data_IF_235654715911
#
_entry.id   IF_235654715911
#
_cell.length_a   1.000
_cell.length_b   1.000
_cell.length_c   1.000
_cell.angle_alpha   90.00
_cell.angle_beta   90.00
_cell.angle_gamma   90.00
#
_symmetry.space_group_name_H-M   'P 1'
#
loop_
_entity.id
_entity.type
_entity.pdbx_description
1 polymer ?
#
# COMPACT_ATOMS: atom_id res chain seq x y z
N UNK A 1 42.52 58.62 -41.69
CA UNK A 1 42.22 58.40 -40.21
C UNK A 1 41.28 57.35 -40.15
N UNK A 2 41.61 56.11 -40.26
CA UNK A 2 40.31 54.99 -40.16
C UNK A 2 40.05 55.06 -38.60
N UNK A 3 39.19 55.03 -37.60
CA UNK A 3 38.92 54.60 -36.42
C UNK A 3 37.99 52.96 -36.46
N UNK A 4 38.70 51.79 -36.53
CA UNK A 4 37.92 50.54 -36.48
C UNK A 4 37.66 50.27 -35.25
N UNK A 5 36.07 50.41 -35.12
CA UNK A 5 35.71 49.66 -34.34
C UNK A 5 35.53 48.33 -33.92
N UNK A 6 36.17 47.62 -32.66
CA UNK A 6 35.93 45.91 -32.66
C UNK A 6 34.59 45.89 -32.15
N UNK A 7 33.57 45.42 -32.44
CA UNK A 7 32.51 44.53 -32.31
C UNK A 7 33.17 43.72 -31.38
N UNK A 8 32.93 43.12 -30.10
CA UNK A 8 32.99 41.79 -29.42
C UNK A 8 31.58 41.24 -28.99
N UNK A 9 31.42 40.14 -29.68
CA UNK A 9 30.69 39.38 -29.50
C UNK A 9 30.77 38.69 -28.70
N UNK A 10 29.77 38.45 -27.64
CA UNK A 10 29.45 37.71 -26.19
C UNK A 10 28.86 36.62 -26.43
N UNK A 11 29.23 35.32 -27.03
CA UNK A 11 28.54 34.25 -27.06
C UNK A 11 28.49 33.65 -25.80
N UNK A 12 26.88 34.39 -25.39
CA UNK A 12 26.43 33.65 -23.82
C UNK A 12 26.01 32.44 -24.53
N UNK A 13 27.06 31.35 -23.31
CA UNK A 13 26.53 29.60 -23.62
C UNK A 13 25.91 29.35 -22.59
N UNK A 14 24.33 29.48 -22.87
CA UNK A 14 23.40 28.96 -22.08
C UNK A 14 23.67 27.52 -21.59
N UNK A 15 24.18 27.16 -20.21
CA UNK A 15 24.00 25.98 -20.01
C UNK A 15 22.63 24.87 -19.76
N UNK A 16 21.75 24.64 -20.40
CA UNK A 16 20.22 23.91 -20.42
C UNK A 16 20.89 22.83 -19.32
N UNK A 17 21.09 23.32 -17.92
CA UNK A 17 21.26 22.36 -16.91
C UNK A 17 19.93 21.23 -16.77
N UNK A 18 19.69 20.15 -18.09
CA UNK A 18 18.61 18.96 -17.78
C UNK A 18 18.73 18.93 -16.10
N UNK A 19 18.26 19.41 -15.44
CA UNK A 19 17.38 18.48 -13.91
C UNK A 19 16.76 17.43 -14.44
N UNK A 20 17.41 16.28 -14.04
CA UNK A 20 16.85 14.97 -14.63
C UNK A 20 15.92 14.92 -13.08
N UNK A 21 15.08 15.26 -13.26
CA UNK A 21 13.60 15.55 -11.98
C UNK A 21 13.82 13.57 -12.07
N UNK A 22 14.60 13.77 -10.82
CA UNK A 22 14.61 11.87 -10.18
C UNK A 22 13.14 12.03 -9.96
N UNK A 23 12.19 11.36 -10.41
CA UNK A 23 10.85 11.12 -10.11
C UNK A 23 10.98 10.43 -8.82
N UNK A 24 10.57 10.48 -7.70
CA UNK A 24 10.54 10.70 -6.51
C UNK A 24 9.65 9.38 -6.42
N UNK A 25 10.20 8.15 -6.21
CA UNK A 25 9.31 6.35 -6.13
C UNK A 25 8.05 6.36 -5.45
N UNK A 26 6.99 6.59 -6.23
CA UNK A 26 5.72 6.28 -5.30
C UNK A 26 5.75 5.82 -3.78
N UNK A 27 5.27 6.02 -3.20
CA UNK A 27 5.37 5.32 -1.34
C UNK A 27 3.68 4.59 -1.23
N UNK A 28 3.84 3.67 -0.77
CA UNK A 28 2.50 2.97 -0.30
C UNK A 28 3.20 2.12 0.87
N UNK A 29 1.99 2.72 1.68
CA UNK A 29 1.81 1.90 3.42
C UNK A 29 1.30 0.21 3.19
N UNK A 30 2.20 -0.45 3.95
CA UNK A 30 1.62 -1.67 4.31
C UNK A 30 1.48 -2.01 6.01
N UNK A 31 0.06 -1.93 6.51
CA UNK A 31 0.01 -1.75 8.13
C UNK A 31 -0.72 -3.04 8.30
N UNK A 32 -0.13 -3.33 8.94
CA UNK A 32 -0.43 -5.04 9.93
C UNK A 32 -0.48 -4.97 11.00
N UNK A 33 -1.47 -5.77 11.98
CA UNK A 33 -2.01 -5.35 13.72
C UNK A 33 -1.19 -6.43 13.95
N UNK A 34 -0.41 -7.39 13.44
CA UNK A 34 0.63 -8.20 14.60
C UNK A 34 1.84 -8.63 13.89
N UNK A 35 2.80 -7.84 13.76
CA UNK A 35 4.06 -7.67 12.87
C UNK A 35 5.01 -9.00 13.06
N UNK A 36 4.97 -9.07 14.62
CA UNK A 36 5.58 -10.13 15.45
C UNK A 36 5.41 -11.90 14.90
N UNK A 37 3.84 -11.86 14.18
CA UNK A 37 3.86 -13.11 13.46
C UNK A 37 4.38 -13.71 12.10
N UNK A 38 4.66 -14.60 12.26
CA UNK A 38 5.12 -15.17 10.43
C UNK A 38 4.22 -15.10 9.42
N UNK A 39 3.22 -15.12 9.66
CA UNK A 39 2.24 -14.66 8.97
C UNK A 39 2.59 -12.92 8.16
N UNK A 40 2.61 -12.04 9.24
CA UNK A 40 2.38 -10.66 8.44
C UNK A 40 4.14 -10.47 8.34
N UNK A 41 5.10 -11.12 8.77
CA UNK A 41 6.11 -10.86 8.37
C UNK A 41 6.51 -11.59 6.65
N UNK A 42 6.01 -12.69 6.39
CA UNK A 42 5.74 -12.86 5.07
C UNK A 42 5.06 -12.01 4.34
N UNK A 43 3.86 -12.06 4.53
CA UNK A 43 3.07 -10.42 3.66
C UNK A 43 3.99 -8.89 3.47
N UNK A 44 5.25 -8.29 4.14
CA UNK A 44 5.44 -7.29 4.83
C UNK A 44 6.86 -7.79 3.68
N UNK A 45 7.22 -9.09 3.31
CA UNK A 45 8.75 -10.04 2.59
C UNK A 45 8.07 -9.94 1.14
N UNK A 46 6.65 -10.28 0.93
CA UNK A 46 5.96 -10.21 -0.26
C UNK A 46 5.78 -8.94 -1.06
N UNK A 47 5.48 -7.95 -0.27
CA UNK A 47 5.25 -6.42 -0.74
C UNK A 47 6.80 -5.66 -0.70
N UNK A 48 7.42 -6.28 0.08
CA UNK A 48 9.28 -5.21 0.11
C UNK A 48 9.38 -5.78 -1.64
N UNK A 49 9.22 -7.73 -1.93
CA UNK A 49 9.71 -8.07 -3.09
C UNK A 49 8.52 -7.16 -4.18
N UNK A 50 7.59 -6.56 -4.63
CA UNK A 50 6.58 -6.26 -5.26
C UNK A 50 7.03 -4.82 -5.17
N UNK A 51 7.17 -3.99 -4.28
CA UNK A 51 8.04 -2.58 -4.43
C UNK A 51 9.04 -2.50 -5.17
N UNK A 52 10.55 -3.76 -5.02
CA UNK A 52 11.05 -3.88 -5.75
C UNK A 52 10.76 -4.69 -7.68
N UNK A 53 10.15 -4.68 -7.54
CA UNK A 53 9.47 -5.21 -9.12
C UNK A 53 9.28 -4.33 -9.78
N UNK A 54 8.30 -3.82 -9.24
CA UNK A 54 7.44 -2.41 -9.82
C UNK A 54 7.57 -1.27 -9.72
N UNK A 55 9.03 -0.83 -9.09
CA UNK A 55 9.26 0.19 -8.50
C UNK A 55 8.58 1.81 -7.59
N UNK A 56 8.02 0.98 -6.46
CA UNK A 56 7.60 1.85 -5.19
C UNK A 56 7.96 1.61 -4.44
N UNK A 57 8.32 2.71 -3.28
CA UNK A 57 8.49 1.85 -1.65
C UNK A 57 7.28 1.87 -0.73
N UNK A 58 8.05 0.88 -0.38
CA UNK A 58 6.82 -0.01 1.13
C UNK A 58 7.49 0.79 1.96
N UNK A 59 6.11 1.07 2.86
CA UNK A 59 6.38 1.94 4.21
C UNK A 59 5.48 0.83 5.53
N UNK A 60 6.53 0.41 5.75
CA UNK A 60 5.76 -0.64 7.42
C UNK A 60 5.48 -0.50 8.09
N UNK A 61 4.10 -0.46 8.71
CA UNK A 61 3.26 0.46 10.18
C UNK A 61 3.15 -0.84 10.76
N UNK A 62 2.76 -1.27 12.06
CA UNK A 62 2.56 -1.85 12.81
C UNK A 62 1.56 -1.09 13.22
N UNK A 63 -0.10 -1.56 13.59
CA UNK A 63 -1.28 -0.53 13.94
C UNK A 63 -2.05 -1.88 14.71
N UNK A 64 -1.14 -2.37 15.87
CA UNK A 64 -2.06 -3.16 16.99
C UNK A 64 -3.24 -2.86 17.83
N UNK A 65 -3.60 -1.57 17.51
CA UNK A 65 -4.50 -1.03 17.77
C UNK A 65 -4.91 0.42 17.07
N UNK A 66 -6.67 1.07 17.81
CA UNK A 66 -7.26 2.09 17.08
C UNK A 66 -6.37 3.20 16.29
N UNK A 67 -6.31 3.86 17.31
CA UNK A 67 -5.20 4.96 17.85
C UNK A 67 -4.07 4.91 16.78
N UNK A 68 -3.11 3.87 16.74
CA UNK A 68 -2.00 3.62 16.00
C UNK A 68 -2.42 3.41 14.56
N UNK A 69 -3.53 3.19 14.47
CA UNK A 69 -4.12 2.79 12.87
C UNK A 69 -4.22 4.33 12.46
N UNK A 70 -4.86 4.79 13.10
CA UNK A 70 -4.90 6.58 12.89
C UNK A 70 -4.26 7.18 12.00
N UNK A 71 -3.15 7.30 13.73
CA UNK A 71 -1.70 7.79 13.42
C UNK A 71 -0.69 7.49 12.56
N UNK A 72 -0.89 5.99 11.95
CA UNK A 72 -0.40 5.52 10.90
C UNK A 72 -0.61 6.20 9.99
N UNK A 73 -1.44 6.59 9.28
CA UNK A 73 -2.55 7.48 8.22
C UNK A 73 -1.52 8.50 8.30
N UNK A 74 -1.95 9.06 9.42
CA UNK A 74 -1.63 10.28 9.13
C UNK A 74 0.32 10.75 8.84
N UNK A 75 0.84 9.44 9.44
CA UNK A 75 2.49 9.74 9.09
C UNK A 75 2.46 9.17 7.25
N UNK A 76 1.58 7.99 7.38
CA UNK A 76 1.60 7.96 5.43
C UNK A 76 2.03 9.35 4.26
N UNK A 77 0.34 9.68 5.10
CA UNK A 77 0.50 11.21 4.45
C UNK A 77 1.56 11.94 4.48
N UNK A 78 2.17 12.62 5.23
CA UNK A 78 3.25 12.82 6.04
C UNK A 78 4.48 12.97 5.02
N UNK A 79 4.53 11.49 4.91
CA UNK A 79 5.73 11.05 3.78
C UNK A 79 5.45 11.24 2.32
N UNK A 80 4.06 11.60 2.17
CA UNK A 80 3.79 12.02 0.80
C UNK A 80 3.20 10.38 0.06
N UNK A 81 2.87 9.21 0.99
CA UNK A 81 2.46 8.07 0.21
C UNK A 81 1.00 8.40 -0.29
N UNK A 82 0.22 7.31 -1.89
CA UNK A 82 -0.61 7.91 -2.67
C UNK A 82 -1.92 6.27 -1.91
N UNK A 83 -1.30 5.46 -1.27
CA UNK A 83 -2.62 4.71 -0.88
C UNK A 83 -1.60 3.70 0.70
N UNK A 84 -2.15 2.89 1.15
CA UNK A 84 -1.80 2.08 1.82
C UNK A 84 -2.97 0.54 1.48
N UNK A 85 -2.35 -0.89 1.90
CA UNK A 85 -2.57 -2.31 2.32
C UNK A 85 -3.03 -1.73 3.53
N UNK A 86 -3.89 -2.70 4.07
CA UNK A 86 -3.98 -2.75 5.81
C UNK A 86 -5.10 -4.03 6.56
N UNK A 87 -4.07 -4.88 6.98
CA UNK A 87 -5.39 -5.44 8.05
C UNK A 87 -5.48 -5.13 9.52
N UNK A 88 -6.07 -4.49 9.57
CA UNK A 88 -7.20 -3.98 10.60
C UNK A 88 -6.91 -4.80 11.84
N UNK A 89 -7.03 -4.08 13.16
CA UNK A 89 -7.18 -4.63 14.15
C UNK A 89 -8.37 -4.66 14.43
N UNK A 90 -9.32 -3.88 13.99
CA UNK A 90 -10.84 -4.42 14.62
C UNK A 90 -11.53 -3.78 12.97
N UNK A 91 -12.06 -5.07 12.02
CA UNK A 91 -12.93 -4.26 11.26
C UNK A 91 -14.12 -3.20 11.41
N UNK A 92 -14.44 -2.78 12.45
CA UNK A 92 -15.26 -1.49 12.60
C UNK A 92 -14.43 -0.47 12.97
N UNK A 93 -13.25 -0.12 12.61
CA UNK A 93 -12.51 1.08 11.87
C UNK A 93 -12.64 1.45 10.75
N UNK A 94 -13.35 0.02 9.75
CA UNK A 94 -13.68 1.04 8.46
C UNK A 94 -13.61 2.12 8.12
N UNK A 95 -15.26 2.65 8.59
CA UNK A 95 -15.77 4.22 8.82
C UNK A 95 -14.52 4.81 8.71
N UNK A 96 -14.09 4.93 10.05
CA UNK A 96 -12.82 6.01 10.85
C UNK A 96 -11.41 6.02 9.48
N UNK A 97 -10.83 4.91 9.30
CA UNK A 97 -10.17 4.52 8.50
C UNK A 97 -10.73 4.93 7.18
N UNK A 98 -11.51 5.46 6.48
CA UNK A 98 -11.50 5.17 5.19
C UNK A 98 -12.22 6.62 5.42
N UNK A 99 -12.68 7.78 6.09
CA UNK A 99 -12.65 8.72 6.63
C UNK A 99 -11.39 9.57 5.52
N UNK A 100 -10.34 8.98 6.80
CA UNK A 100 -8.88 10.09 6.91
C UNK A 100 -8.40 9.80 5.48
N UNK A 101 -8.55 8.33 5.16
CA UNK A 101 -7.84 8.29 3.81
C UNK A 101 -7.95 9.15 2.99
N UNK A 102 -9.40 9.06 2.81
CA UNK A 102 -10.40 10.08 1.84
C UNK A 102 -9.83 11.60 1.78
N UNK A 103 -9.86 12.09 3.84
CA UNK A 103 -9.37 13.02 4.11
C UNK A 103 -7.64 13.56 2.63
N UNK A 104 -7.07 12.54 2.81
CA UNK A 104 -5.28 12.87 2.02
C UNK A 104 -5.33 12.34 1.06
N UNK A 105 -6.56 11.75 -0.07
CA UNK A 105 -6.60 11.50 -1.05
C UNK A 105 -6.02 10.19 -1.81
N UNK A 106 -5.94 9.09 -0.17
CA UNK A 106 -5.30 8.01 -0.33
C UNK A 106 -6.19 7.03 -0.53
N UNK A 107 -5.89 6.12 -1.03
CA UNK A 107 -6.04 4.90 -1.52
C UNK A 107 -6.04 3.52 -0.69
N UNK A 108 -6.81 2.75 -0.45
CA UNK A 108 -7.04 1.92 0.54
C UNK A 108 -7.34 0.43 -0.12
N UNK A 109 -6.74 -0.75 0.73
CA UNK A 109 -7.14 -2.01 0.08
C UNK A 109 -6.71 -2.90 1.66
N UNK A 110 -8.13 -3.17 1.91
CA UNK A 110 -8.33 -4.25 2.98
C UNK A 110 -7.35 -5.50 2.85
N UNK A 111 -6.68 -6.03 3.92
CA UNK A 111 -5.93 -7.55 3.24
C UNK A 111 -6.39 -8.38 4.45
N UNK A 112 -6.63 -9.65 4.56
CA UNK A 112 -7.34 -10.90 5.49
C UNK A 112 -8.95 -10.79 6.09
N UNK A 113 -8.74 -9.26 6.80
CA UNK A 113 -10.11 -8.95 7.62
C UNK A 113 -10.64 -7.67 6.76
N UNK A 114 -11.91 -8.12 6.18
CA UNK A 114 -12.96 -7.35 5.27
C UNK A 114 -13.67 -6.14 6.60
N UNK A 115 -13.45 -4.96 6.16
CA UNK A 115 -14.25 -3.75 7.06
C UNK A 115 -15.31 -3.72 7.28
N UNK A 116 -15.73 -3.62 8.13
CA UNK A 116 -17.64 -3.20 8.89
C UNK A 116 -17.56 -1.70 9.46
N UNK A 117 -18.87 -1.93 9.36
CA UNK A 117 -19.80 -0.19 9.01
C UNK A 117 -19.80 -0.80 10.44
N UNK A 118 -20.51 0.71 11.09
CA UNK A 118 -20.87 0.91 12.73
C UNK A 118 -21.92 0.07 13.27
N UNK A 119 -22.67 -0.97 12.09
CA UNK A 119 -23.63 -1.90 12.63
C UNK A 119 -23.08 -3.31 12.28
N UNK A 120 -21.90 -3.15 12.11
CA UNK A 120 -21.18 -4.40 11.85
C UNK A 120 -21.10 -5.35 10.52
N UNK A 121 -22.07 -4.75 9.64
CA UNK A 121 -22.12 -4.69 8.31
C UNK A 121 -20.86 -4.72 7.55
N UNK A 122 -20.25 -5.71 6.15
CA UNK A 122 -19.34 -5.27 5.77
C UNK A 122 -19.45 -4.32 4.86
N UNK A 123 -18.38 -3.53 4.37
CA UNK A 123 -18.19 -2.34 3.60
C UNK A 123 -17.69 -2.96 2.14
N UNK A 124 -18.62 -3.64 1.30
CA UNK A 124 -18.22 -3.79 0.01
C UNK A 124 -17.54 -2.40 -1.19
N UNK A 125 -18.06 -1.52 -0.89
CA UNK A 125 -17.04 -0.49 -1.41
C UNK A 125 -15.20 -0.43 -1.25
N UNK A 126 -14.86 -1.18 -0.08
CA UNK A 126 -13.40 -1.24 -0.27
C UNK A 126 -12.94 -2.36 -0.46
N UNK A 127 -12.19 -2.45 -1.59
CA UNK A 127 -11.46 -3.72 -2.49
C UNK A 127 -10.69 -4.66 -0.76
N UNK A 128 -11.14 -5.74 -1.06
CA UNK A 128 -10.66 -6.87 -0.59
C UNK A 128 -9.57 -7.69 -1.13
N UNK A 129 -8.81 -8.05 -0.29
CA UNK A 129 -7.62 -9.40 -0.62
C UNK A 129 -7.67 -10.22 0.43
N UNK A 130 -8.04 -11.58 0.23
CA UNK A 130 -8.08 -12.46 1.24
C UNK A 130 -7.87 -13.76 0.75
N UNK A 131 -8.04 -14.85 1.93
CA UNK A 131 -8.35 -16.26 1.46
C UNK A 131 -9.71 -16.39 1.42
N UNK A 132 -10.19 -17.52 0.38
CA UNK A 132 -11.43 -18.00 0.60
C UNK A 132 -11.44 -19.62 1.14
N UNK A 133 -11.25 -19.12 2.64
CA UNK A 133 -10.86 -20.17 3.70
C UNK A 133 -12.27 -21.16 3.47
N UNK A 134 -13.40 -20.35 3.07
CA UNK A 134 -14.82 -21.50 2.50
C UNK A 134 -14.62 -22.59 1.42
N UNK A 135 -13.92 -22.06 0.17
CA UNK A 135 -13.50 -22.96 -0.90
C UNK A 135 -12.59 -23.39 -0.40
N UNK A 136 -11.95 -23.50 0.18
CA UNK A 136 -10.78 -24.23 0.60
C UNK A 136 -11.07 -25.38 1.82
N UNK A 137 -11.85 -25.07 2.60
CA UNK A 137 -12.65 -26.37 2.89
C UNK A 137 -13.52 -27.43 2.64
N UNK A 138 -14.09 -26.55 0.95
CA UNK A 138 -15.12 -27.51 0.74
C UNK A 138 -14.45 -28.01 -0.66
N UNK A 139 -13.26 -27.79 -0.95
CA UNK A 139 -12.14 -28.46 -1.55
C UNK A 139 -11.45 -29.82 -0.51
N UNK A 140 -11.01 -29.40 0.48
CA UNK A 140 -10.65 -30.09 1.34
C UNK A 140 -11.54 -31.52 1.63
N UNK A 141 -12.68 -30.85 2.35
CA UNK A 141 -14.00 -31.96 2.51
C UNK A 141 -14.14 -32.62 1.18
N UNK A 142 -14.31 -32.43 -0.20
CA UNK A 142 -14.45 -33.20 -1.03
C UNK A 142 -13.34 -33.94 -1.44
N UNK A 143 -11.72 -33.62 -1.44
CA UNK A 143 -10.98 -34.71 -1.42
C UNK A 143 -10.99 -35.68 -0.30
N UNK A 144 -11.26 -35.70 0.90
CA UNK A 144 -11.40 -36.53 2.46
C UNK A 144 -12.53 -37.39 1.95
N UNK A 145 -13.69 -37.07 0.80
CA UNK A 145 -14.76 -38.17 1.00
C UNK A 145 -14.25 -38.73 -0.40
N UNK A 146 -13.53 -38.36 -1.51
CA UNK A 146 -13.25 -39.10 -2.22
C UNK A 146 -12.21 -40.49 -1.53
N UNK A 147 -11.10 -39.68 -0.45
CA UNK A 147 -10.36 -41.24 -0.11
C UNK A 147 -11.48 -41.94 0.89
N UNK A 148 -12.41 -41.30 1.48
CA UNK A 148 -13.20 -42.16 2.11
C UNK A 148 -13.88 -43.68 1.26
N UNK A 149 -14.38 -42.80 0.36
CA UNK A 149 -14.68 -44.11 -0.79
C UNK A 149 -14.08 -45.12 -1.61
N UNK A 150 -12.61 -44.10 -1.51
CA UNK A 150 -11.56 -45.61 -2.29
C UNK A 150 -11.17 -46.81 -1.33
N UNK A 151 -11.54 -46.98 -0.01
CA UNK A 151 -10.86 -47.46 0.77
C UNK A 151 -12.59 -48.49 1.47
N UNK A 152 -13.70 -48.30 0.66
CA UNK A 152 -15.03 -49.13 0.54
C UNK A 152 -15.44 -49.85 -0.31
#
# INVERSE_FOLDING_TARGET
MHKFTKALAAIGLAAIMSQSAIAESMKLGFLVKQPEEPWFQTEWKFADKAGKDLGFEVIKIAVPDGEKTLNAIDSLAASGAKGFVICTPDPKLGPAIMAKARGYDMKVIAVDDQFANAKGKPMDTVPLVMMAATKIGERQGQELYKIGRAHV
#
